data_IF_330931767480
#
_entry.id   IF_330931767480
#
_cell.length_a   1.000
_cell.length_b   1.000
_cell.length_c   1.000
_cell.angle_alpha   90.00
_cell.angle_beta   90.00
_cell.angle_gamma   90.00
#
_symmetry.space_group_name_H-M   'P 1'
#
loop_
_entity.id
_entity.type
_entity.pdbx_description
1 polymer ?
#
# COMPACT_ATOMS: atom_id res chain seq x y z
N UNK A 1 -1.66 -47.56 12.63
CA UNK A 1 -0.35 -46.68 13.60
C UNK A 1 0.89 -47.19 12.60
N UNK A 2 1.85 -46.14 13.77
CA UNK A 2 2.96 -46.12 12.51
C UNK A 2 3.53 -47.29 13.06
N UNK A 3 4.30 -48.33 11.99
CA UNK A 3 5.57 -49.09 12.46
C UNK A 3 6.77 -48.94 12.27
N UNK A 4 7.15 -49.49 13.82
CA UNK A 4 8.59 -48.82 14.40
C UNK A 4 9.67 -50.03 14.04
N UNK A 5 10.81 -48.75 13.19
CA UNK A 5 11.75 -48.95 12.62
C UNK A 5 12.70 -49.52 13.78
N UNK A 6 12.95 -50.86 13.81
CA UNK A 6 13.82 -51.32 14.85
C UNK A 6 14.90 -52.32 14.43
N UNK A 7 15.06 -52.37 12.95
CA UNK A 7 16.08 -52.42 12.33
C UNK A 7 17.29 -51.09 11.97
N UNK A 8 17.94 -51.11 12.91
CA UNK A 8 19.29 -49.97 12.17
C UNK A 8 20.72 -50.63 12.71
N UNK A 9 21.60 -49.95 12.27
CA UNK A 9 23.09 -50.35 12.10
C UNK A 9 23.48 -48.93 12.26
N UNK A 10 24.58 -49.01 13.67
CA UNK A 10 25.54 -47.94 13.88
C UNK A 10 26.80 -48.63 13.77
N UNK A 11 27.58 -47.37 13.81
CA UNK A 11 28.67 -47.35 13.97
C UNK A 11 29.81 -46.02 14.69
N UNK A 12 30.42 -46.08 15.29
CA UNK A 12 31.51 -45.06 15.91
C UNK A 12 32.88 -45.11 15.50
N UNK A 13 33.59 -43.57 15.64
CA UNK A 13 34.60 -43.13 15.68
C UNK A 13 34.30 -42.57 17.21
N UNK A 14 35.91 -41.95 17.63
CA UNK A 14 35.30 -40.79 18.64
C UNK A 14 35.51 -39.73 18.41
N UNK A 15 34.91 -39.53 17.55
CA UNK A 15 35.01 -38.06 16.86
C UNK A 15 33.12 -37.85 15.96
N UNK A 16 32.34 -38.82 15.69
CA UNK A 16 31.38 -39.12 14.73
C UNK A 16 30.68 -40.63 14.91
N UNK A 17 29.22 -40.37 14.74
CA UNK A 17 28.57 -41.42 15.04
C UNK A 17 27.89 -41.73 13.39
N UNK A 18 28.29 -42.67 12.87
CA UNK A 18 27.14 -43.33 11.98
C UNK A 18 26.23 -44.22 11.99
N UNK A 19 25.03 -43.99 11.43
CA UNK A 19 23.95 -44.19 11.84
C UNK A 19 23.53 -44.49 10.08
N UNK A 20 22.71 -46.05 10.17
CA UNK A 20 22.62 -46.85 8.90
C UNK A 20 21.09 -47.13 9.35
N UNK A 21 19.82 -46.41 8.58
CA UNK A 21 18.69 -46.47 8.67
C UNK A 21 17.87 -47.47 7.35
N UNK A 22 17.91 -49.02 7.16
CA UNK A 22 17.28 -49.83 6.26
C UNK A 22 15.91 -48.96 6.02
N UNK A 23 15.30 -48.47 5.38
CA UNK A 23 13.70 -48.73 4.86
C UNK A 23 13.49 -49.16 3.52
N UNK A 24 13.18 -50.49 3.30
CA UNK A 24 12.92 -51.31 2.23
C UNK A 24 11.55 -50.92 1.69
N UNK A 25 11.75 -50.64 -0.18
CA UNK A 25 10.21 -50.71 -0.78
C UNK A 25 10.10 -48.95 -0.79
N UNK A 26 10.03 -48.08 -0.33
CA UNK A 26 10.06 -46.72 -0.46
C UNK A 26 10.65 -46.15 -1.55
N UNK A 27 9.74 -45.50 -2.85
CA UNK A 27 10.58 -44.72 -3.75
C UNK A 27 10.18 -43.11 -3.40
N UNK A 28 11.34 -42.07 -2.97
CA UNK A 28 11.47 -40.64 -3.23
C UNK A 28 10.29 -40.18 -2.21
N UNK A 29 9.92 -40.55 -1.03
CA UNK A 29 8.99 -40.05 -0.13
C UNK A 29 9.40 -39.21 0.45
N UNK A 30 9.25 -37.76 0.68
CA UNK A 30 9.61 -36.50 1.74
C UNK A 30 9.61 -37.41 2.84
N UNK A 31 11.17 -38.12 3.46
CA UNK A 31 11.50 -38.01 4.59
C UNK A 31 11.29 -36.89 5.95
N UNK A 32 10.57 -36.81 7.24
CA UNK A 32 10.85 -35.68 7.67
C UNK A 32 11.83 -36.06 8.80
N UNK A 33 13.42 -35.61 8.67
CA UNK A 33 13.38 -35.95 10.18
C UNK A 33 13.73 -34.59 10.58
N UNK A 34 13.67 -34.67 11.96
CA UNK A 34 13.50 -33.77 13.02
C UNK A 34 15.26 -34.07 13.83
N UNK A 35 16.30 -33.79 13.95
CA UNK A 35 17.81 -33.78 15.01
C UNK A 35 17.46 -32.69 15.34
N UNK A 36 17.92 -32.39 17.01
CA UNK A 36 18.25 -31.99 18.19
C UNK A 36 19.53 -32.30 18.56
N UNK A 37 20.61 -31.71 19.45
CA UNK A 37 21.60 -32.09 20.35
C UNK A 37 21.30 -33.25 20.68
N UNK A 38 20.17 -34.03 21.53
CA UNK A 38 19.46 -35.38 21.75
C UNK A 38 18.88 -36.09 21.62
N UNK A 39 18.46 -35.79 20.28
CA UNK A 39 17.05 -36.21 20.18
C UNK A 39 17.02 -36.49 18.50
N UNK A 40 17.05 -37.90 18.06
CA UNK A 40 17.14 -38.36 16.27
C UNK A 40 15.44 -38.36 16.34
N UNK A 41 14.45 -37.93 15.00
CA UNK A 41 13.23 -38.19 14.82
C UNK A 41 13.28 -38.78 13.22
N UNK A 42 12.97 -39.64 13.01
CA UNK A 42 12.84 -39.98 11.44
C UNK A 42 11.39 -40.42 11.25
N UNK A 43 10.40 -39.68 10.89
CA UNK A 43 9.40 -39.90 10.18
C UNK A 43 9.01 -40.16 8.92
N UNK A 44 8.71 -41.40 8.72
CA UNK A 44 8.61 -41.67 6.61
C UNK A 44 7.42 -43.12 6.94
N UNK A 45 6.03 -41.97 6.24
CA UNK A 45 4.80 -42.71 6.34
C UNK A 45 5.01 -43.85 5.69
N UNK A 46 4.58 -45.32 6.18
CA UNK A 46 4.32 -45.75 7.98
C UNK A 46 5.16 -46.07 8.91
N UNK A 47 6.62 -45.14 8.19
CA UNK A 47 7.57 -45.98 9.25
C UNK A 47 7.70 -44.98 10.35
N UNK A 48 8.40 -44.99 11.55
CA UNK A 48 8.96 -43.90 12.37
C UNK A 48 9.90 -44.73 13.32
N UNK A 49 10.98 -43.76 13.27
CA UNK A 49 12.45 -43.90 13.98
C UNK A 49 12.51 -42.84 14.94
N UNK A 50 12.64 -42.93 16.60
CA UNK A 50 12.84 -42.26 17.54
C UNK A 50 13.97 -42.83 18.33
N UNK A 51 14.89 -42.04 18.35
CA UNK A 51 16.29 -42.09 19.10
C UNK A 51 16.68 -41.22 19.98
N UNK A 52 16.57 -41.13 21.32
CA UNK A 52 17.72 -39.65 22.57
C UNK A 52 18.60 -40.81 22.45
N UNK A 53 19.56 -39.91 22.00
CA UNK A 53 21.12 -39.85 21.87
C UNK A 53 22.12 -40.48 22.91
N UNK A 54 22.83 -41.25 22.79
CA UNK A 54 23.73 -41.30 24.56
C UNK A 54 24.46 -39.81 24.87
N UNK A 55 24.35 -39.27 23.70
CA UNK A 55 25.31 -37.51 24.71
C UNK A 55 25.20 -36.89 23.63
N UNK A 56 25.40 -35.31 23.49
CA UNK A 56 24.66 -33.98 22.66
C UNK A 56 25.52 -34.09 21.45
N UNK A 57 25.13 -34.39 20.43
CA UNK A 57 25.41 -34.10 19.06
C UNK A 57 26.04 -32.71 18.66
N UNK A 58 26.35 -32.36 17.12
CA UNK A 58 26.66 -31.28 17.03
C UNK A 58 25.71 -31.24 15.60
N UNK A 59 24.12 -31.00 15.86
CA UNK A 59 23.57 -30.22 15.07
C UNK A 59 23.91 -29.78 13.86
N UNK A 60 24.70 -28.45 13.45
CA UNK A 60 25.35 -27.78 12.55
C UNK A 60 26.04 -28.35 11.61
N UNK A 61 26.57 -29.08 11.89
CA UNK A 61 27.75 -30.25 10.94
C UNK A 61 27.29 -31.36 11.10
N UNK A 62 26.27 -31.80 11.41
CA UNK A 62 25.89 -33.09 11.49
C UNK A 62 24.96 -33.72 9.69
N UNK A 63 24.51 -34.45 9.43
CA UNK A 63 24.16 -34.83 7.74
C UNK A 63 23.71 -35.58 7.56
N UNK A 64 22.74 -35.78 7.08
CA UNK A 64 21.49 -37.04 6.64
C UNK A 64 21.70 -36.97 5.28
N UNK A 65 21.97 -38.05 4.97
CA UNK A 65 22.12 -38.97 3.22
C UNK A 65 21.01 -39.99 3.33
N UNK A 66 19.93 -39.64 2.31
CA UNK A 66 18.60 -40.60 1.80
C UNK A 66 19.38 -41.09 0.58
N UNK A 67 19.52 -42.51 0.42
CA UNK A 67 19.32 -42.64 -0.68
C UNK A 67 19.37 -44.45 -0.98
N UNK A 68 19.01 -44.97 -2.43
CA UNK A 68 19.08 -46.27 -2.27
C UNK A 68 18.25 -46.76 -0.75
N UNK A 69 17.01 -47.16 -0.58
CA UNK A 69 16.64 -47.63 0.33
C UNK A 69 17.28 -47.38 1.91
N UNK A 70 17.87 -46.44 1.96
CA UNK A 70 18.83 -46.46 3.05
C UNK A 70 18.75 -44.94 3.87
N UNK A 71 18.58 -44.42 5.04
CA UNK A 71 18.97 -43.35 5.05
C UNK A 71 20.59 -43.45 5.81
N UNK A 72 21.63 -42.17 5.74
CA UNK A 72 22.86 -42.86 6.20
C UNK A 72 22.73 -41.14 7.29
N UNK A 73 23.36 -41.37 8.13
CA UNK A 73 23.44 -40.32 9.04
C UNK A 73 24.67 -40.30 9.47
N UNK A 74 25.53 -39.08 9.21
CA UNK A 74 26.89 -38.84 9.75
C UNK A 74 26.88 -37.59 11.32
N UNK A 75 26.34 -38.01 12.03
CA UNK A 75 26.21 -37.33 13.15
C UNK A 75 27.68 -37.25 14.04
N UNK A 76 28.10 -35.74 14.44
CA UNK A 76 29.36 -35.05 15.02
C UNK A 76 28.95 -35.11 16.19
N UNK A 77 30.11 -35.82 17.60
CA UNK A 77 29.34 -35.77 18.83
C UNK A 77 30.20 -34.16 19.36
N UNK A 78 29.85 -33.46 20.14
CA UNK A 78 30.32 -32.57 20.95
C UNK A 78 31.36 -33.12 21.90
N UNK A 79 32.04 -33.67 22.82
CA UNK A 79 32.62 -34.32 23.28
C UNK A 79 33.18 -35.38 22.34
N UNK A 80 34.45 -35.93 22.19
CA UNK A 80 35.50 -37.29 21.60
C UNK A 80 34.87 -38.17 22.63
N UNK A 81 34.29 -39.01 22.84
CA UNK A 81 33.81 -39.87 23.77
C UNK A 81 33.69 -41.36 23.01
N UNK A 82 33.74 -42.17 23.37
CA UNK A 82 33.21 -43.33 22.50
C UNK A 82 31.82 -43.99 23.63
N UNK A 83 30.98 -44.29 22.50
CA UNK A 83 29.66 -44.61 23.17
C UNK A 83 29.47 -46.10 23.58
N UNK A 84 28.72 -47.08 24.76
CA UNK A 84 29.00 -48.04 24.92
C UNK A 84 27.34 -48.13 24.27
N UNK A 85 26.26 -47.37 23.69
CA UNK A 85 25.29 -47.58 23.27
C UNK A 85 24.87 -46.48 22.36
N UNK A 86 23.85 -46.63 21.32
CA UNK A 86 23.57 -45.12 20.72
C UNK A 86 22.60 -44.48 21.58
N UNK A 87 21.81 -45.48 22.36
CA UNK A 87 20.81 -44.78 22.73
C UNK A 87 20.99 -44.88 24.21
N UNK A 88 20.37 -43.44 25.42
CA UNK A 88 20.49 -43.46 27.03
C UNK A 88 19.84 -44.76 27.27
N UNK A 89 20.60 -45.95 28.04
CA UNK A 89 19.82 -47.04 27.92
C UNK A 89 19.41 -47.12 29.44
N UNK A 90 17.88 -47.95 29.53
CA UNK A 90 16.76 -48.18 30.58
C UNK A 90 16.57 -46.75 31.54
N UNK A 91 16.35 -45.61 30.87
CA UNK A 91 15.62 -44.36 31.41
C UNK A 91 14.46 -44.79 31.59
N UNK A 92 13.87 -44.24 32.64
CA UNK A 92 12.45 -43.90 33.22
C UNK A 92 11.21 -43.29 31.79
N UNK A 93 10.51 -44.18 31.36
CA UNK A 93 9.48 -43.32 30.33
C UNK A 93 9.23 -41.86 30.88
N UNK A 94 8.58 -41.15 31.85
CA UNK A 94 9.01 -39.93 32.31
C UNK A 94 10.15 -39.16 32.24
N UNK A 95 11.41 -39.72 32.21
CA UNK A 95 12.16 -39.08 31.84
C UNK A 95 12.68 -39.16 30.24
N UNK A 96 12.81 -40.30 29.42
CA UNK A 96 12.30 -40.36 27.99
C UNK A 96 11.82 -39.05 27.25
N UNK A 97 10.05 -38.86 27.86
CA UNK A 97 9.15 -37.67 27.40
C UNK A 97 9.63 -36.36 27.72
N UNK A 98 10.30 -36.42 29.16
CA UNK A 98 11.25 -34.83 29.62
C UNK A 98 11.99 -34.50 28.46
N UNK A 99 12.87 -35.37 28.41
CA UNK A 99 14.05 -35.43 27.31
C UNK A 99 13.67 -35.10 25.77
N UNK A 100 12.14 -35.47 25.46
CA UNK A 100 11.81 -35.67 23.68
C UNK A 100 11.01 -33.96 24.12
N UNK A 101 10.46 -33.61 25.18
CA UNK A 101 9.48 -32.05 25.03
C UNK A 101 10.78 -31.73 25.50
N UNK A 102 11.68 -31.09 26.10
CA UNK A 102 12.79 -30.27 26.09
C UNK A 102 13.60 -30.16 24.91
N UNK A 103 13.63 -31.27 24.17
CA UNK A 103 14.86 -30.96 22.48
C UNK A 103 13.54 -30.16 21.57
N UNK A 104 12.34 -30.41 21.60
CA UNK A 104 11.36 -29.79 21.17
C UNK A 104 11.15 -28.45 21.44
N UNK A 105 11.07 -27.99 22.93
CA UNK A 105 10.68 -26.52 23.15
C UNK A 105 12.25 -25.88 22.86
N UNK A 106 13.56 -26.56 22.84
CA UNK A 106 14.90 -25.64 22.00
C UNK A 106 14.68 -25.28 20.99
N UNK A 107 14.27 -26.86 19.86
CA UNK A 107 14.34 -26.59 18.57
C UNK A 107 13.10 -25.08 18.52
N UNK A 108 11.89 -25.09 18.77
CA UNK A 108 11.14 -23.68 18.68
C UNK A 108 12.08 -22.65 19.00
N UNK A 109 12.19 -22.58 20.22
CA UNK A 109 12.90 -21.55 20.70
C UNK A 109 13.94 -20.97 19.35
N UNK A 110 15.21 -21.62 19.19
CA UNK A 110 15.78 -21.36 18.12
C UNK A 110 15.42 -21.28 16.70
N UNK A 111 14.55 -21.40 16.52
CA UNK A 111 13.62 -21.55 15.06
C UNK A 111 12.95 -20.29 15.46
N UNK A 112 12.59 -19.84 16.18
CA UNK A 112 11.59 -18.65 16.75
C UNK A 112 12.89 -17.07 16.81
N UNK A 113 14.04 -17.21 17.37
CA UNK A 113 14.83 -16.42 17.38
C UNK A 113 15.51 -16.43 16.04
N UNK A 114 16.02 -17.36 15.04
CA UNK A 114 15.80 -17.46 13.59
C UNK A 114 14.96 -16.58 12.90
N UNK A 115 14.10 -16.59 12.85
CA UNK A 115 13.18 -16.09 12.36
C UNK A 115 13.40 -14.78 12.61
N UNK A 116 13.04 -13.95 14.28
CA UNK A 116 13.21 -12.79 14.80
C UNK A 116 14.40 -11.57 13.97
N UNK A 117 15.66 -12.95 14.45
CA UNK A 117 16.75 -12.78 13.20
C UNK A 117 16.71 -12.18 12.24
N UNK A 118 16.19 -12.48 10.94
CA UNK A 118 15.43 -12.77 9.20
C UNK A 118 14.70 -11.24 9.51
N UNK A 119 13.97 -10.95 10.34
CA UNK A 119 13.18 -9.96 10.38
C UNK A 119 14.27 -8.62 10.41
N UNK A 120 15.34 -8.86 11.87
CA UNK A 120 15.97 -7.57 11.71
C UNK A 120 16.87 -7.23 10.86
N UNK A 121 17.57 -8.18 10.18
CA UNK A 121 18.58 -7.96 9.22
C UNK A 121 17.94 -7.59 8.00
N UNK A 122 16.51 -8.24 7.89
CA UNK A 122 15.48 -7.54 6.50
C UNK A 122 15.21 -5.96 6.87
N UNK A 123 14.89 -5.64 8.21
CA UNK A 123 14.44 -4.36 8.51
C UNK A 123 15.94 -3.43 8.32
N UNK A 124 16.77 -3.75 8.94
CA UNK A 124 18.42 -3.01 8.37
C UNK A 124 18.70 -2.92 7.05
N UNK A 125 18.69 -3.64 6.23
CA UNK A 125 18.37 -3.74 4.41
C UNK A 125 17.51 -2.73 4.22
N UNK A 126 16.65 -2.58 4.57
CA UNK A 126 15.42 -1.53 4.00
C UNK A 126 15.81 -0.09 4.42
N UNK A 127 16.46 -0.24 5.86
CA UNK A 127 16.23 1.08 6.48
C UNK A 127 17.70 1.75 6.14
N UNK A 128 18.84 0.32 4.96
CA UNK A 128 20.16 0.72 4.31
C UNK A 128 19.69 1.37 3.24
N UNK A 129 18.90 0.84 2.41
CA UNK A 129 18.27 0.92 1.20
C UNK A 129 17.48 2.32 0.93
N UNK A 130 16.83 2.99 2.07
CA UNK A 130 16.10 4.45 2.27
C UNK A 130 17.21 5.45 2.57
N UNK A 131 17.69 4.85 3.29
CA UNK A 131 19.16 5.93 3.57
C UNK A 131 20.08 6.39 2.48
N UNK A 132 20.13 5.46 1.51
CA UNK A 132 20.82 5.38 0.34
C UNK A 132 19.96 6.46 -0.84
N UNK A 133 19.12 6.08 -1.21
CA UNK A 133 17.98 6.86 -1.90
C UNK A 133 17.89 8.14 -1.54
N UNK A 134 17.70 8.65 -0.50
CA UNK A 134 17.63 9.90 0.07
C UNK A 134 18.68 10.90 0.11
N UNK A 135 20.12 9.82 0.32
CA UNK A 135 21.33 10.77 -0.11
C UNK A 135 21.65 11.02 -1.57
N UNK A 136 21.50 9.98 -2.83
CA UNK A 136 20.63 10.43 -4.07
C UNK A 136 20.08 11.33 -4.61
N UNK A 137 18.79 11.89 -3.72
CA UNK A 137 17.46 12.52 -3.58
C UNK A 137 18.26 14.25 -3.38
N UNK A 138 19.17 14.09 -2.30
CA UNK A 138 19.67 15.22 -1.52
C UNK A 138 20.61 15.65 -2.70
N UNK A 139 21.17 14.86 -3.38
CA UNK A 139 22.51 15.60 -4.30
C UNK A 139 21.99 16.03 -5.38
N UNK A 140 20.89 15.14 -5.91
CA UNK A 140 19.75 16.08 -7.19
C UNK A 140 19.46 17.13 -6.47
N UNK A 141 18.83 17.29 -5.27
CA UNK A 141 18.12 18.51 -5.22
C UNK A 141 19.26 19.79 -5.25
N UNK A 142 20.43 19.42 -4.62
CA UNK A 142 21.33 20.38 -4.58
C UNK A 142 22.02 20.59 -6.04
N UNK A 143 22.14 19.83 -6.69
CA UNK A 143 22.44 20.21 -7.90
C UNK A 143 21.21 20.87 -8.83
N UNK A 144 20.44 20.71 -8.68
CA UNK A 144 19.37 21.65 -9.25
C UNK A 144 19.07 23.24 -8.95
N UNK A 145 19.34 23.09 -7.16
CA UNK A 145 19.78 24.32 -6.70
C UNK A 145 20.76 25.19 -6.83
N UNK A 146 21.88 24.35 -7.39
CA UNK A 146 22.91 24.99 -8.04
C UNK A 146 22.97 25.64 -9.90
N UNK A 147 22.15 24.80 -10.06
CA UNK A 147 21.97 25.29 -11.52
C UNK A 147 20.69 26.25 -11.63
N UNK A 148 20.04 26.37 -10.67
CA UNK A 148 18.82 27.39 -10.40
C UNK A 148 19.95 28.60 -10.08
N UNK A 149 20.64 28.65 -9.05
CA UNK A 149 21.26 29.42 -8.93
C UNK A 149 22.01 29.90 -9.75
N UNK A 150 22.91 29.16 -10.45
CA UNK A 150 23.43 30.13 -11.77
C UNK A 150 22.75 30.42 -13.19
N UNK A 151 21.67 29.91 -13.14
CA UNK A 151 20.64 30.41 -14.32
C UNK A 151 20.14 31.95 -13.45
N UNK A 152 19.93 32.53 -12.30
CA UNK A 152 19.65 33.46 -11.70
C UNK A 152 20.94 34.79 -11.53
N UNK A 153 22.00 34.31 -11.25
CA UNK A 153 23.02 34.57 -11.39
C UNK A 153 23.55 35.76 -13.26
N UNK A 154 23.26 34.22 -14.56
CA UNK A 154 23.34 34.63 -15.50
C UNK A 154 21.78 35.57 -15.94
N UNK A 155 20.59 35.57 -15.50
CA UNK A 155 19.79 36.60 -15.39
C UNK A 155 19.67 38.17 -15.16
N UNK A 156 20.45 37.91 -13.90
CA UNK A 156 21.04 39.71 -13.28
C UNK A 156 21.87 40.20 -13.86
N UNK A 157 23.17 39.22 -14.28
CA UNK A 157 23.86 39.87 -14.78
C UNK A 157 23.31 40.41 -16.24
N UNK A 158 22.86 40.12 -16.97
CA UNK A 158 22.33 40.43 -18.12
C UNK A 158 20.93 41.29 -18.25
N UNK A 159 20.61 41.28 -17.07
CA UNK A 159 19.25 42.74 -16.51
C UNK A 159 20.29 43.59 -16.29
N UNK A 160 21.63 43.64 -15.75
CA UNK A 160 22.58 44.79 -15.18
C UNK A 160 23.26 45.58 -16.53
N UNK A 161 23.24 44.74 -17.53
CA UNK A 161 24.14 45.04 -18.93
C UNK A 161 22.94 45.58 -19.44
N UNK A 162 22.17 45.09 -19.49
CA UNK A 162 20.65 45.74 -20.19
C UNK A 162 20.37 47.64 -19.79
N UNK A 163 20.32 47.43 -18.36
CA UNK A 163 20.20 48.43 -17.88
C UNK A 163 21.21 49.67 -17.79
N UNK A 164 22.62 49.40 -18.12
CA UNK A 164 23.97 50.22 -18.29
C UNK A 164 23.13 50.60 -19.67
N UNK A 165 22.84 49.22 -20.72
CA UNK A 165 22.70 50.04 -22.50
C UNK A 165 21.61 51.13 -22.29
N UNK A 166 20.30 50.60 -21.90
CA UNK A 166 19.44 51.87 -21.82
C UNK A 166 20.09 53.25 -20.85
N UNK A 167 20.80 53.20 -19.99
CA UNK A 167 21.40 54.24 -19.34
C UNK A 167 22.36 55.43 -20.39
N UNK A 168 23.28 54.26 -21.34
CA UNK A 168 24.33 54.53 -22.17
C UNK A 168 23.57 55.40 -23.55
N UNK A 169 22.13 54.60 -23.73
CA UNK A 169 21.29 55.09 -24.47
C UNK A 169 21.14 56.49 -24.23
N UNK A 170 19.89 56.53 -23.51
CA UNK A 170 19.82 57.66 -23.34
C UNK A 170 20.43 58.71 -22.63
N UNK A 171 22.17 58.89 -22.76
CA UNK A 171 22.68 59.80 -22.47
C UNK A 171 23.19 59.86 -23.77
N UNK A 172 23.25 58.78 -24.79
CA UNK A 172 23.49 59.48 -25.98
C UNK A 172 22.40 60.24 -26.58
N UNK A 173 21.28 59.76 -26.58
CA UNK A 173 20.29 60.60 -27.16
C UNK A 173 20.07 61.92 -26.66
N UNK A 174 20.85 62.25 -25.16
CA UNK A 174 20.48 63.46 -24.57
C UNK A 174 21.58 64.33 -24.97
N UNK A 175 22.68 63.78 -25.44
CA UNK A 175 24.26 64.10 -26.26
C UNK A 175 23.74 64.74 -27.72
N UNK A 176 22.95 64.08 -28.55
CA UNK A 176 22.52 64.30 -29.54
C UNK A 176 21.28 65.44 -29.93
N UNK A 177 20.07 65.37 -28.77
CA UNK A 177 19.42 66.42 -28.43
C UNK A 177 20.12 67.90 -28.25
N UNK A 178 21.02 67.80 -27.32
CA UNK A 178 22.07 69.04 -27.15
C UNK A 178 22.71 69.42 -28.19
N UNK A 179 23.12 68.45 -29.29
CA UNK A 179 23.68 69.13 -30.64
C UNK A 179 22.95 69.18 -31.48
N UNK A 180 21.57 69.07 -31.67
CA UNK A 180 20.93 69.28 -32.66
C UNK A 180 20.23 70.70 -31.94
N UNK A 181 20.15 70.99 -30.62
CA UNK A 181 19.79 72.12 -30.20
C UNK A 181 20.79 73.36 -30.19
N UNK A 182 22.23 72.89 -30.19
CA UNK A 182 23.31 74.00 -30.23
C UNK A 182 23.25 74.19 -31.88
N UNK A 183 23.13 73.05 -32.65
CA UNK A 183 23.08 73.48 -33.80
C UNK A 183 21.83 74.26 -34.66
N UNK A 184 20.63 74.14 -34.27
CA UNK A 184 19.58 74.45 -34.34
C UNK A 184 19.60 76.02 -33.35
N UNK A 185 19.75 76.51 -32.67
CA UNK A 185 20.68 77.53 -31.95
C UNK A 185 21.43 78.73 -32.77
N UNK A 186 22.49 77.76 -33.59
CA UNK A 186 23.09 78.21 -34.50
C UNK A 186 22.51 79.03 -35.52
N UNK A 187 21.76 77.98 -36.32
CA UNK A 187 20.97 78.46 -37.20
C UNK A 187 20.13 79.83 -37.36
N UNK A 188 19.36 79.57 -35.66
CA UNK A 188 18.57 80.73 -35.30
C UNK A 188 19.38 81.98 -35.04
N UNK A 189 20.62 82.54 -34.73
CA UNK A 189 22.01 83.23 -34.47
C UNK A 189 21.95 83.90 -36.07
N UNK A 190 22.09 82.63 -37.17
CA UNK A 190 21.95 83.70 -38.04
C UNK A 190 20.65 83.64 -38.65
N UNK A 191 20.14 83.41 -38.58
CA UNK A 191 18.50 84.06 -38.74
C UNK A 191 18.14 85.07 -38.22
N UNK A 192 18.79 85.20 -36.96
CA UNK A 192 18.54 86.66 -36.13
C UNK A 192 19.61 87.86 -36.43
N UNK A 193 20.72 87.25 -37.71
CA UNK A 193 21.12 88.48 -37.89
C UNK A 193 20.32 89.12 -39.38
N UNK A 194 19.41 87.94 -39.76
CA UNK A 194 18.56 88.59 -40.97
C UNK A 194 17.67 89.50 -40.18
N UNK A 195 16.67 88.93 -39.47
CA UNK A 195 15.82 89.76 -38.76
C UNK A 195 16.06 90.58 -37.62
N UNK A 196 16.38 91.79 -37.75
CA UNK A 196 16.47 93.04 -36.85
C UNK A 196 15.37 93.89 -36.99
N UNK A 197 14.05 93.87 -37.16
CA UNK A 197 13.70 94.73 -37.39
C UNK A 197 12.06 94.45 -36.90
N UNK A 198 11.32 95.69 -35.95
CA UNK A 198 9.90 95.32 -35.29
C UNK A 198 9.26 94.18 -33.94
N UNK A 199 8.95 94.66 -32.84
CA UNK A 199 8.31 94.83 -32.29
C UNK A 199 7.18 94.54 -31.60
N UNK A 200 6.60 93.95 -30.78
CA UNK A 200 5.75 93.65 -30.16
C UNK A 200 5.15 93.19 -28.91
N UNK A 201 4.63 93.09 -27.82
CA UNK A 201 4.19 92.26 -26.57
C UNK A 201 2.66 92.53 -26.68
N UNK A 202 1.80 92.28 -26.24
CA UNK A 202 1.45 91.53 -25.00
C UNK A 202 0.77 90.61 -24.38
N UNK A 203 0.87 89.72 -23.41
CA UNK A 203 -0.59 88.88 -22.15
C UNK A 203 -1.64 87.97 -22.62
N UNK A 204 -1.58 86.88 -22.32
CA UNK A 204 -2.28 86.57 -20.74
C UNK A 204 -2.68 85.15 -20.73
N UNK A 205 -3.15 84.74 -19.56
CA UNK A 205 -3.98 83.57 -19.01
C UNK A 205 -3.30 82.22 -18.50
N UNK A 206 -3.60 81.95 -17.27
CA UNK A 206 -4.72 81.03 -16.79
C UNK A 206 -4.27 79.29 -16.82
N UNK A 207 -3.82 78.30 -16.55
CA UNK A 207 -4.82 77.96 -14.81
C UNK A 207 -3.55 77.24 -13.83
N UNK A 208 -3.53 76.93 -12.74
CA UNK A 208 -2.98 75.94 -11.83
C UNK A 208 -3.70 75.24 -11.48
N UNK A 209 -3.94 73.71 -11.62
CA UNK A 209 -5.14 72.99 -10.91
C UNK A 209 -4.50 72.52 -9.27
N UNK A 210 -4.82 72.59 -7.98
CA UNK A 210 -4.80 72.32 -6.98
C UNK A 210 -6.27 71.99 -6.05
N UNK A 211 -6.14 70.71 -6.29
CA UNK A 211 -7.45 70.06 -5.32
C UNK A 211 -7.66 70.04 -4.10
N UNK A 212 -8.12 70.47 -3.08
CA UNK A 212 -8.07 70.22 -1.67
C UNK A 212 -9.09 68.78 -1.42
N UNK A 213 -8.98 68.17 -0.24
CA UNK A 213 -9.47 67.13 0.68
C UNK A 213 -10.93 67.17 0.84
N UNK A 214 -11.92 66.84 0.46
CA UNK A 214 -13.37 66.66 0.82
C UNK A 214 -13.33 65.48 2.26
N UNK A 215 -14.13 66.07 3.46
CA UNK A 215 -14.32 65.52 4.31
C UNK A 215 -15.74 64.73 4.13
N UNK A 216 -16.02 63.55 4.56
CA UNK A 216 -17.29 63.34 4.55
C UNK A 216 -17.72 62.02 4.91
N UNK A 217 -18.89 61.97 6.26
CA UNK A 217 -19.54 60.53 6.20
C UNK A 217 -19.12 59.01 7.09
N UNK A 218 -18.97 58.63 8.13
CA UNK A 218 -19.96 58.68 8.94
C UNK A 218 -20.61 57.62 8.87
N UNK A 219 -20.07 56.06 9.11
CA UNK A 219 -20.47 54.62 9.22
C UNK A 219 -21.70 54.39 10.30
N UNK A 220 -23.21 54.63 10.29
CA UNK A 220 -24.20 54.15 10.93
C UNK A 220 -24.19 52.59 11.38
N UNK A 221 -23.47 52.07 12.51
CA UNK A 221 -23.78 50.45 12.94
C UNK A 221 -24.95 50.32 13.20
N UNK A 222 -26.10 50.24 12.17
CA UNK A 222 -26.77 48.80 12.42
C UNK A 222 -26.52 47.56 12.86
N UNK A 223 -26.46 47.13 13.83
CA UNK A 223 -26.63 45.99 15.32
C UNK A 223 -26.15 46.13 16.09
N UNK A 224 -27.08 46.54 16.95
CA UNK A 224 -27.04 46.72 18.36
C UNK A 224 -28.16 46.01 19.08
N UNK A 225 -28.32 44.98 18.94
CA UNK A 225 -29.28 44.11 19.30
C UNK A 225 -28.88 43.30 20.36
N UNK A 226 -29.50 43.70 21.82
CA UNK A 226 -29.19 42.80 22.55
C UNK A 226 -29.37 40.93 23.07
N UNK A 227 -27.90 40.51 22.42
CA UNK A 227 -28.11 39.11 23.10
C UNK A 227 -28.14 38.99 24.70
N UNK A 228 -29.58 38.08 24.78
CA UNK A 228 -29.85 37.84 26.70
C UNK A 228 -29.25 36.49 26.22
N UNK A 229 -27.75 36.26 26.92
CA UNK A 229 -27.79 35.10 27.51
C UNK A 229 -28.58 33.96 27.83
N UNK A 230 -29.45 33.57 27.00
CA UNK A 230 -30.01 31.67 27.72
C UNK A 230 -29.02 30.90 27.81
N UNK A 231 -29.10 30.68 28.94
CA UNK A 231 -27.95 29.86 29.46
C UNK A 231 -28.53 28.23 29.69
N UNK A 232 -27.88 28.02 29.02
CA UNK A 232 -27.98 26.04 28.53
C UNK A 232 -28.03 25.38 29.37
N UNK A 233 -29.04 24.44 30.14
CA UNK A 233 -29.00 23.59 31.24
C UNK A 233 -27.73 22.68 31.17
N UNK A 234 -27.43 22.19 32.06
CA UNK A 234 -26.06 21.61 32.39
C UNK A 234 -26.28 19.91 31.70
N UNK A 235 -25.07 19.11 31.10
CA UNK A 235 -25.28 18.35 30.45
C UNK A 235 -25.33 17.45 32.31
N UNK A 236 -26.13 15.95 31.88
CA UNK A 236 -26.13 15.20 32.97
C UNK A 236 -24.67 14.27 33.45
N UNK A 237 -24.29 13.82 34.66
CA UNK A 237 -23.46 13.33 34.85
C UNK A 237 -23.48 11.70 34.24
N UNK A 238 -22.16 11.05 33.91
CA UNK A 238 -22.19 10.10 33.27
C UNK A 238 -22.19 9.23 34.37
N UNK A 239 -23.07 7.82 34.48
CA UNK A 239 -22.88 7.20 35.32
C UNK A 239 -22.50 5.66 34.88
N UNK A 240 -21.38 5.11 35.51
CA UNK A 240 -20.73 3.45 34.73
C UNK A 240 -21.69 2.42 35.45
N UNK A 241 -22.69 2.21 34.68
CA UNK A 241 -23.28 0.74 34.94
C UNK A 241 -22.40 -0.62 34.57
N UNK A 242 -22.48 -1.28 35.85
CA UNK A 242 -21.72 -2.08 35.86
C UNK A 242 -22.48 -3.07 35.67
N UNK A 243 -21.97 -4.14 34.20
CA UNK A 243 -22.78 -5.10 33.43
C UNK A 243 -21.91 -6.38 33.99
N UNK A 244 -22.60 -7.27 34.64
CA UNK A 244 -22.15 -8.56 34.98
C UNK A 244 -22.85 -9.85 34.63
N UNK A 245 -22.24 -9.61 33.15
CA UNK A 245 -22.39 -10.98 32.33
C UNK A 245 -22.57 -12.23 33.07
N UNK A 246 -23.72 -13.06 33.37
CA UNK A 246 -23.67 -14.42 33.69
C UNK A 246 -22.72 -15.44 32.57
N UNK A 247 -22.23 -16.06 33.26
CA UNK A 247 -21.30 -17.11 32.00
C UNK A 247 -22.07 -18.03 32.01
N UNK A 248 -22.38 -18.42 30.64
CA UNK A 248 -23.19 -19.45 29.92
C UNK A 248 -22.50 -20.57 30.26
N UNK A 249 -23.28 -21.54 31.06
CA UNK A 249 -22.82 -22.50 31.90
C UNK A 249 -23.84 -23.98 30.74
N UNK A 250 -23.99 -24.22 29.34
CA UNK A 250 -24.33 -24.98 28.66
C UNK A 250 -23.15 -26.19 28.27
N UNK A 251 -23.01 -26.88 29.01
CA UNK A 251 -21.83 -28.05 28.01
C UNK A 251 -22.74 -28.41 26.75
N UNK A 252 -22.57 -27.80 25.67
CA UNK A 252 -22.76 -28.68 24.41
C UNK A 252 -22.03 -29.70 24.03
N UNK A 253 -22.69 -30.85 24.13
CA UNK A 253 -21.75 -32.07 23.92
C UNK A 253 -21.18 -32.17 22.51
N UNK A 254 -19.84 -32.05 22.88
CA UNK A 254 -18.68 -32.16 21.64
C UNK A 254 -18.73 -33.20 20.96
N UNK A 255 -19.14 -32.86 19.58
CA UNK A 255 -19.40 -33.78 18.70
C UNK A 255 -17.89 -34.45 17.99
N UNK A 256 -16.62 -34.94 18.69
CA UNK A 256 -15.50 -35.15 18.63
C UNK A 256 -15.39 -35.24 16.87
N UNK A 257 -16.61 -35.65 16.09
CA UNK A 257 -15.98 -35.74 14.59
C UNK A 257 -16.22 -34.31 13.85
N UNK A 258 -16.26 -32.94 14.27
CA UNK A 258 -16.36 -31.60 14.11
C UNK A 258 -15.79 -30.77 14.46
N UNK A 259 -14.46 -31.75 15.51
CA UNK A 259 -13.54 -30.84 16.06
C UNK A 259 -13.00 -30.25 14.96
N UNK A 260 -12.00 -31.01 14.29
CA UNK A 260 -11.14 -30.16 13.13
C UNK A 260 -11.59 -29.11 12.02
N UNK A 261 -13.09 -29.40 11.75
CA UNK A 261 -13.65 -28.46 10.80
C UNK A 261 -14.07 -27.03 11.66
N UNK A 262 -14.38 -27.51 13.45
CA UNK A 262 -14.00 -26.05 13.84
C UNK A 262 -12.28 -25.75 14.53
N UNK A 263 -12.17 -26.20 14.40
CA UNK A 263 -10.26 -25.30 14.61
C UNK A 263 -10.05 -24.90 13.13
N UNK A 264 -10.09 -25.82 12.14
CA UNK A 264 -10.20 -24.73 11.09
C UNK A 264 -11.15 -23.45 10.75
N UNK A 265 -12.29 -23.44 10.98
CA UNK A 265 -13.25 -22.44 11.25
C UNK A 265 -12.57 -20.88 12.46
N UNK A 266 -12.01 -21.67 13.04
CA UNK A 266 -11.13 -20.58 14.33
C UNK A 266 -10.15 -20.45 13.89
N UNK A 267 -9.47 -21.00 13.10
CA UNK A 267 -8.15 -20.52 12.82
C UNK A 267 -8.16 -19.91 11.62
N UNK A 268 -8.85 -19.59 10.42
CA UNK A 268 -9.65 -18.82 9.26
C UNK A 268 -9.71 -17.49 9.91
N UNK A 269 -10.95 -17.95 11.12
CA UNK A 269 -11.48 -16.70 11.66
C UNK A 269 -10.11 -15.53 12.66
N UNK A 270 -9.14 -16.19 13.14
CA UNK A 270 -8.40 -15.61 13.85
C UNK A 270 -7.28 -15.39 12.88
N UNK A 271 -6.87 -15.80 12.07
CA UNK A 271 -6.44 -15.40 10.86
C UNK A 271 -7.18 -13.95 10.37
N UNK A 272 -8.21 -13.82 9.69
CA UNK A 272 -8.74 -13.19 9.39
C UNK A 272 -8.92 -11.66 10.43
N UNK A 273 -8.58 -12.06 11.34
CA UNK A 273 -8.69 -10.77 12.69
C UNK A 273 -7.35 -10.82 12.53
N UNK A 274 -5.98 -11.26 12.34
CA UNK A 274 -4.91 -10.50 12.83
C UNK A 274 -4.72 -9.53 11.23
N UNK A 275 -5.00 -10.70 10.35
CA UNK A 275 -4.78 -9.51 9.07
C UNK A 275 -5.51 -8.19 9.07
N UNK A 276 -6.89 -8.04 9.94
CA UNK A 276 -7.54 -6.89 10.10
C UNK A 276 -6.63 -5.80 11.39
N UNK A 277 -6.06 -6.56 12.41
CA UNK A 277 -5.35 -5.90 13.08
C UNK A 277 -3.96 -5.52 12.79
N UNK A 278 -3.29 -6.18 12.07
CA UNK A 278 -1.77 -5.74 11.33
C UNK A 278 -2.49 -4.43 10.14
N UNK A 279 -3.38 -4.32 9.75
CA UNK A 279 -3.92 -3.08 8.99
C UNK A 279 -4.38 -2.24 10.38
N UNK A 280 -5.16 -2.49 10.95
CA UNK A 280 -4.95 -1.28 11.71
C UNK A 280 -4.36 -0.78 12.80
N UNK A 281 -2.99 -1.32 12.96
CA UNK A 281 -1.73 -0.47 13.36
C UNK A 281 -1.35 0.03 12.59
N UNK A 282 -1.74 0.18 10.97
CA UNK A 282 -1.27 1.55 10.33
C UNK A 282 -2.39 2.55 10.44
N UNK A 283 -3.55 2.10 10.56
CA UNK A 283 -4.79 3.15 10.41
C UNK A 283 -5.40 3.86 12.23
N UNK A 284 -3.99 3.62 12.97
CA UNK A 284 -3.88 4.32 14.09
C UNK A 284 -3.89 5.64 14.15
N UNK A 285 -3.01 6.01 13.21
CA UNK A 285 -2.67 7.49 12.96
C UNK A 285 -3.76 8.53 11.79
N UNK A 286 -5.25 7.74 11.67
CA UNK A 286 -6.12 8.54 10.95
C UNK A 286 -7.17 8.67 11.59
N UNK A 287 -7.69 10.16 11.44
CA UNK A 287 -8.54 11.21 11.87
C UNK A 287 -9.56 10.62 12.26
N UNK A 288 -10.65 11.06 13.29
CA UNK A 288 -11.47 10.24 13.67
C UNK A 288 -12.76 9.98 12.85
N UNK A 289 -13.07 11.06 11.59
CA UNK A 289 -13.99 10.98 10.17
C UNK A 289 -13.26 10.07 9.45
N UNK A 290 -12.06 9.58 9.27
CA UNK A 290 -11.53 8.42 8.55
C UNK A 290 -11.34 6.94 8.90
N UNK A 291 -12.07 7.22 10.12
CA UNK A 291 -12.76 5.59 10.10
C UNK A 291 -13.61 5.08 9.94
N UNK A 292 -14.46 6.40 9.39
CA UNK A 292 -16.01 5.76 8.85
C UNK A 292 -16.01 5.15 7.41
N UNK A 293 -16.17 4.14 7.27
CA UNK A 293 -16.12 3.66 5.55
C UNK A 293 -16.88 4.46 4.41
N UNK A 294 -18.23 5.11 5.53
CA UNK A 294 -19.20 5.86 4.28
C UNK A 294 -18.43 7.43 4.06
N UNK A 295 -17.68 8.05 5.00
CA UNK A 295 -17.33 8.59 4.70
C UNK A 295 -16.02 8.86 3.93
N UNK A 296 -14.78 7.80 4.03
CA UNK A 296 -14.32 7.80 2.99
C UNK A 296 -15.04 7.17 1.87
N UNK A 297 -15.98 6.39 2.10
CA UNK A 297 -16.97 5.90 0.08
C UNK A 297 -17.00 7.51 -0.16
N UNK A 298 -17.71 8.90 0.26
CA UNK A 298 -17.89 9.72 -0.25
C UNK A 298 -17.12 10.47 -0.82
N UNK A 299 -15.37 10.50 0.12
CA UNK A 299 -14.46 11.03 -0.15
C UNK A 299 -13.75 10.93 -1.66
N UNK A 300 -13.79 9.23 -1.39
CA UNK A 300 -13.93 8.11 -2.99
C UNK A 300 -14.36 9.01 -4.26
N UNK A 301 -15.65 8.79 -4.04
CA UNK A 301 -16.74 9.50 -5.10
C UNK A 301 -16.21 11.10 -5.59
N UNK A 302 -16.18 11.77 -4.67
CA UNK A 302 -15.50 12.96 -4.88
C UNK A 302 -14.30 13.19 -5.85
N UNK A 303 -13.46 12.44 -5.00
CA UNK A 303 -12.25 12.34 -5.99
C UNK A 303 -12.33 11.19 -7.64
N UNK A 304 -12.88 10.45 -7.36
CA UNK A 304 -13.75 9.85 -8.84
C UNK A 304 -14.17 11.01 -9.81
N UNK A 305 -15.56 11.72 -9.10
CA UNK A 305 -16.16 13.64 -9.64
C UNK A 305 -14.69 14.20 -10.37
N UNK A 306 -13.70 14.34 -9.53
CA UNK A 306 -12.42 15.40 -9.97
C UNK A 306 -11.73 14.48 -11.17
N UNK A 307 -11.80 12.94 -11.18
CA UNK A 307 -10.97 12.30 -12.26
C UNK A 307 -9.65 12.16 -12.00
N UNK A 308 -9.58 12.18 -10.74
CA UNK A 308 -7.96 11.59 -9.75
C UNK A 308 -8.62 10.19 -9.78
N UNK A 309 -8.31 9.10 -10.69
CA UNK A 309 -9.03 7.84 -10.19
C UNK A 309 -7.74 7.27 -9.28
N UNK A 310 -6.64 7.74 -8.91
CA UNK A 310 -5.85 6.66 -8.20
C UNK A 310 -5.78 7.23 -6.86
N UNK A 311 -6.04 8.31 -6.64
CA UNK A 311 -6.73 8.81 -5.53
C UNK A 311 -7.55 8.29 -4.50
N UNK A 312 -8.79 7.94 -5.71
CA UNK A 312 -9.79 7.80 -5.48
C UNK A 312 -9.99 6.09 -4.88
N UNK A 313 -9.11 5.38 -5.56
CA UNK A 313 -8.52 3.99 -5.52
C UNK A 313 -8.15 3.59 -4.07
N UNK A 314 -7.23 4.81 -3.66
CA UNK A 314 -6.43 5.05 -2.73
C UNK A 314 -7.56 5.00 -0.89
N UNK A 315 -8.73 5.86 -1.50
CA UNK A 315 -9.62 6.25 -0.19
C UNK A 315 -10.54 4.84 -0.50
N UNK A 316 -10.97 4.33 -1.58
CA UNK A 316 -11.53 2.77 -1.73
C UNK A 316 -11.21 1.65 -0.51
N UNK A 317 -9.47 1.69 -1.11
CA UNK A 317 -8.72 0.96 -0.34
C UNK A 317 -8.55 0.55 1.14
N UNK A 318 -8.86 2.29 1.60
CA UNK A 318 -8.74 2.31 2.84
C UNK A 318 -10.07 1.87 3.15
N UNK A 319 -10.83 2.44 2.58
CA UNK A 319 -12.32 1.70 2.87
C UNK A 319 -13.09 0.40 2.86
N UNK A 320 -12.37 -0.32 2.33
CA UNK A 320 -12.46 -1.94 2.31
C UNK A 320 -11.77 -2.95 3.45
N UNK A 321 -10.39 -1.98 3.74
CA UNK A 321 -9.80 -2.72 5.24
C UNK A 321 -10.30 -1.86 6.48
N UNK A 322 -11.26 -1.10 6.31
CA UNK A 322 -12.56 -1.02 7.82
C UNK A 322 -13.48 -1.95 7.48
N UNK A 323 -14.39 -1.66 5.85
CA UNK A 323 -15.41 -2.68 5.83
C UNK A 323 -15.48 -3.42 4.79
N UNK A 324 -14.62 -4.81 4.63
CA UNK A 324 -14.90 -5.34 4.03
C UNK A 324 -16.20 -5.98 2.96
N UNK A 325 -17.28 -5.80 4.17
CA UNK A 325 -18.71 -6.36 3.52
C UNK A 325 -19.50 -5.30 2.84
N UNK A 326 -18.97 -3.94 2.71
CA UNK A 326 -19.79 -3.42 1.42
C UNK A 326 -19.88 -3.56 0.28
N UNK A 327 -20.13 -4.11 -1.06
CA UNK A 327 -19.95 -4.28 -2.43
C UNK A 327 -19.96 -3.45 -2.93
N UNK A 328 -20.78 -1.38 -2.26
CA UNK A 328 -20.44 -0.42 -3.17
C UNK A 328 -18.92 -0.16 -3.36
N UNK A 329 -18.26 -0.60 -2.00
CA UNK A 329 -17.01 0.11 -2.25
C UNK A 329 -15.99 -0.90 -3.79
N UNK A 330 -16.24 -1.92 -3.62
CA UNK A 330 -15.47 -2.66 -4.33
C UNK A 330 -16.12 -2.76 -5.95
N UNK A 331 -17.31 -2.00 -6.05
CA UNK A 331 -17.59 -1.71 -7.66
C UNK A 331 -17.19 -0.30 -7.69
N UNK A 332 -17.07 0.49 -6.93
CA UNK A 332 -16.90 1.67 -7.16
C UNK A 332 -15.45 2.03 -7.39
N UNK A 333 -14.45 0.99 -6.67
CA UNK A 333 -13.13 0.79 -6.95
C UNK A 333 -12.82 0.05 -8.62
N UNK A 334 -13.49 -0.88 -8.83
CA UNK A 334 -13.61 -0.85 -10.44
C UNK A 334 -13.72 -0.50 -11.36
N UNK A 335 -14.88 0.23 -10.87
CA UNK A 335 -14.83 1.54 -11.88
C UNK A 335 -13.37 2.56 -11.67
N UNK A 336 -13.05 2.85 -10.88
CA UNK A 336 -11.71 3.47 -10.90
C UNK A 336 -10.65 2.60 -11.39
N UNK A 337 -10.41 1.31 -11.55
CA UNK A 337 -9.84 0.19 -12.18
C UNK A 337 -9.92 0.53 -13.67
N UNK A 338 -10.74 0.49 -14.09
CA UNK A 338 -11.61 0.51 -15.51
C UNK A 338 -10.78 1.65 -15.97
N UNK A 339 -11.02 2.60 -15.62
CA UNK A 339 -10.42 4.10 -15.90
C UNK A 339 -8.98 4.11 -16.38
N UNK A 340 -8.36 3.31 -15.08
CA UNK A 340 -7.30 3.48 -15.18
C UNK A 340 -6.13 2.09 -15.97
N UNK A 341 -7.02 1.60 -16.72
CA UNK A 341 -7.02 0.21 -17.55
C UNK A 341 -6.36 -0.97 -16.62
N UNK A 342 -6.38 -0.40 -15.20
CA UNK A 342 -6.33 -1.70 -14.25
C UNK A 342 -7.04 -3.10 -14.79
N UNK A 343 -6.82 -3.69 -15.55
CA UNK A 343 -8.51 -4.24 -16.03
C UNK A 343 -8.24 -5.37 -15.16
N UNK A 344 -7.38 -6.75 -15.33
CA UNK A 344 -7.61 -7.39 -14.16
C UNK A 344 -8.19 -7.50 -12.36
N UNK A 345 -7.76 -6.29 -12.19
CA UNK A 345 -8.17 -5.83 -10.70
C UNK A 345 -9.65 -5.28 -10.86
N UNK A 346 -10.14 -4.68 -12.14
CA UNK A 346 -11.51 -4.43 -12.41
C UNK A 346 -12.52 -5.92 -12.16
N UNK A 347 -12.11 -6.76 -12.76
CA UNK A 347 -12.76 -8.27 -13.26
C UNK A 347 -12.50 -8.65 -11.55
N UNK A 348 -11.36 -8.72 -10.47
CA UNK A 348 -11.42 -8.90 -9.23
C UNK A 348 -12.38 -8.56 -8.04
N UNK A 349 -11.92 -6.98 -8.79
CA UNK A 349 -13.42 -6.56 -7.73
C UNK A 349 -14.73 -6.05 -7.99
N UNK A 350 -14.64 -6.47 -9.21
CA UNK A 350 -16.91 -6.68 -10.02
C UNK A 350 -16.85 -8.07 -9.27
N UNK A 351 -15.82 -8.81 -9.10
CA UNK A 351 -16.55 -10.23 -9.16
C UNK A 351 -16.25 -10.50 -7.35
N UNK A 352 -15.73 -10.12 -6.31
CA UNK A 352 -16.20 -10.11 -5.39
C UNK A 352 -17.40 -9.00 -4.81
N UNK A 353 -17.47 -8.02 -5.72
CA UNK A 353 -18.69 -7.22 -5.49
C UNK A 353 -20.02 -8.29 -5.33
N UNK A 354 -19.84 -9.14 -7.22
CA UNK A 354 -20.65 -10.24 -7.02
C UNK A 354 -21.15 -11.12 -6.05
N UNK A 355 -20.10 -11.67 -5.18
CA UNK A 355 -20.11 -12.83 -4.51
C UNK A 355 -20.71 -12.16 -2.84
N UNK A 356 -20.53 -10.93 -2.61
CA UNK A 356 -20.60 -10.25 -1.57
C UNK A 356 -22.25 -9.89 -1.46
N UNK A 357 -23.47 -9.13 -3.11
CA UNK A 357 -24.27 -9.20 -3.80
C UNK A 357 -25.33 -10.33 -3.74
N UNK A 358 -24.80 -11.77 -3.29
CA UNK A 358 -25.57 -12.77 -3.06
C UNK A 358 -26.26 -12.81 -1.46
N UNK A 359 -27.62 -13.15 -1.21
CA UNK A 359 -28.47 -13.34 -2.74
C UNK A 359 -28.83 -12.79 -3.41
N UNK A 360 -29.36 -12.69 -4.73
CA UNK A 360 -29.83 -11.99 -5.26
C UNK A 360 -31.19 -11.16 -4.82
N UNK A 361 -31.26 -10.15 -4.39
CA UNK A 361 -32.59 -9.28 -3.84
C UNK A 361 -32.98 -8.15 -4.60
N UNK A 362 -34.32 -7.76 -4.86
CA UNK A 362 -34.62 -6.42 -5.08
C UNK A 362 -33.67 -5.03 -4.97
N UNK A 363 -33.20 -4.57 -3.97
CA UNK A 363 -32.65 -3.70 -3.73
C UNK A 363 -30.91 -3.74 -3.99
N UNK A 364 -30.90 -5.05 -4.54
CA UNK A 364 -29.44 -4.99 -4.94
C UNK A 364 -29.51 -5.32 -6.46
N UNK A 365 -30.56 -5.68 -7.33
CA UNK A 365 -30.24 -5.49 -8.52
C UNK A 365 -29.66 -4.43 -9.70
N UNK A 366 -29.92 -3.29 -8.78
CA UNK A 366 -28.89 -1.99 -9.68
C UNK A 366 -27.23 -2.02 -9.60
N UNK A 367 -27.00 -2.67 -8.20
CA UNK A 367 -25.61 -3.17 -7.81
C UNK A 367 -25.13 -4.18 -8.50
N UNK A 368 -25.92 -5.31 -8.88
CA UNK A 368 -25.62 -6.38 -9.46
C UNK A 368 -25.29 -6.26 -10.88
N UNK A 369 -26.39 -5.34 -11.86
CA UNK A 369 -26.25 -5.03 -13.25
C UNK A 369 -25.06 -4.38 -13.06
N UNK A 370 -24.97 -3.45 -12.70
CA UNK A 370 -23.67 -2.58 -12.54
C UNK A 370 -22.11 -3.46 -12.56
N UNK A 371 -22.54 -4.29 -11.62
CA UNK A 371 -21.34 -5.17 -11.59
C UNK A 371 -20.61 -6.15 -12.48
N UNK A 372 -21.89 -6.79 -13.26
CA UNK A 372 -21.75 -7.63 -14.35
C UNK A 372 -21.40 -6.49 -15.49
N UNK A 373 -21.97 -5.27 -15.71
CA UNK A 373 -21.54 -4.65 -17.02
C UNK A 373 -20.09 -4.32 -16.66
N UNK A 374 -19.76 -3.69 -15.26
CA UNK A 374 -18.31 -3.68 -15.17
C UNK A 374 -17.02 -5.05 -15.87
N UNK A 375 -17.48 -5.64 -14.90
CA UNK A 375 -16.57 -7.00 -15.34
C UNK A 375 -16.83 -7.62 -16.78
N UNK A 376 -17.93 -6.95 -17.32
CA UNK A 376 -17.79 -7.39 -18.72
C UNK A 376 -17.43 -6.42 -19.82
N UNK A 377 -17.16 -5.42 -19.47
CA UNK A 377 -16.35 -4.37 -19.95
C UNK A 377 -14.76 -4.56 -19.83
N UNK A 378 -14.14 -4.62 -18.71
CA UNK A 378 -12.78 -5.04 -18.81
C UNK A 378 -12.45 -6.71 -18.89
N UNK A 379 -13.20 -7.63 -19.22
CA UNK A 379 -12.81 -8.29 -20.10
C UNK A 379 -13.28 -8.43 -21.34
N UNK A 380 -14.19 -7.36 -22.29
CA UNK A 380 -14.21 -7.04 -23.59
C UNK A 380 -12.46 -6.12 -23.84
N UNK A 381 -12.34 -5.09 -22.90
CA UNK A 381 -10.84 -4.72 -22.64
C UNK A 381 -9.80 -5.37 -23.02
N UNK A 382 -10.35 -6.42 -22.87
CA UNK A 382 -8.91 -7.75 -22.36
C UNK A 382 -9.21 -8.24 -24.00
N UNK A 383 -9.99 -8.18 -24.34
CA UNK A 383 -10.09 -9.08 -25.67
C UNK A 383 -11.07 -10.15 -25.72
N UNK A 384 -11.56 -10.64 -24.27
CA UNK A 384 -12.32 -11.54 -24.01
C UNK A 384 -13.35 -11.52 -24.54
N UNK A 385 -13.60 -11.53 -25.50
CA UNK A 385 -15.32 -11.43 -25.95
C UNK A 385 -16.57 -11.74 -25.52
N UNK A 386 -16.25 -13.11 -25.36
CA UNK A 386 -17.36 -14.39 -24.73
C UNK A 386 -17.72 -14.21 -23.76
N UNK A 387 -16.41 -14.36 -22.77
CA UNK A 387 -16.78 -14.13 -21.24
C UNK A 387 -17.83 -12.32 -20.93
N UNK A 388 -17.47 -11.09 -21.53
CA UNK A 388 -17.62 -10.11 -21.86
C UNK A 388 -19.00 -10.16 -21.98
N UNK A 389 -19.60 -10.50 -23.05
CA UNK A 389 -21.23 -10.71 -23.79
C UNK A 389 -22.21 -11.57 -22.61
N UNK A 390 -21.42 -12.84 -21.87
CA UNK A 390 -21.90 -13.66 -20.81
C UNK A 390 -22.53 -12.48 -19.79
N UNK A 391 -21.47 -11.55 -19.23
CA UNK A 391 -21.62 -10.59 -18.46
C UNK A 391 -22.40 -9.51 -18.77
N UNK A 392 -22.37 -9.09 -20.25
CA UNK A 392 -23.70 -8.28 -20.32
C UNK A 392 -24.81 -8.91 -20.47
N UNK A 393 -25.17 -9.90 -21.16
CA UNK A 393 -26.60 -10.53 -20.84
C UNK A 393 -26.79 -10.96 -19.77
N UNK A 394 -26.04 -11.58 -18.63
CA UNK A 394 -26.67 -11.32 -17.39
C UNK A 394 -27.10 -10.14 -16.67
N UNK A 395 -26.37 -8.95 -17.36
CA UNK A 395 -27.06 -7.04 -16.79
C UNK A 395 -27.79 -7.09 -17.67
N UNK A 396 -28.27 -7.63 -18.98
CA UNK A 396 -29.64 -7.40 -19.62
C UNK A 396 -31.18 -8.34 -19.00
N UNK A 397 -30.79 -9.53 -17.86
CA UNK A 397 -31.75 -10.29 -17.77
C UNK A 397 -31.93 -9.46 -16.16
N UNK A 398 -31.16 -8.75 -15.91
CA UNK A 398 -31.68 -7.85 -14.50
C UNK A 398 -32.04 -6.50 -14.68
N UNK A 399 -31.64 -6.01 -16.05
CA UNK A 399 -32.42 -4.93 -16.60
C UNK A 399 -32.81 -4.79 -18.11
N UNK A 400 -33.61 -5.29 -18.21
CA UNK A 400 -34.05 -5.52 -19.71
C UNK A 400 -34.13 -3.93 -20.58
N UNK A 401 -34.31 -3.14 -19.75
CA UNK A 401 -35.02 -2.00 -20.26
C UNK A 401 -33.40 -0.79 -20.65
N UNK A 402 -32.63 -2.00 -20.66
CA UNK A 402 -31.51 -0.64 -20.54
C UNK A 402 -30.65 -0.54 -21.87
N UNK A 403 -31.37 0.20 -22.49
CA UNK A 403 -30.60 0.48 -24.30
C UNK A 403 -29.35 0.42 -24.14
N UNK A 404 -28.73 0.83 -23.24
CA UNK A 404 -26.97 1.26 -23.68
C UNK A 404 -26.49 -0.12 -23.59
N UNK A 405 -26.44 -0.71 -22.32
CA UNK A 405 -26.38 -2.15 -22.33
C UNK A 405 -26.67 -3.33 -23.30
N UNK A 406 -28.07 -3.02 -23.97
CA UNK A 406 -28.33 -3.77 -25.38
C UNK A 406 -27.09 -3.52 -26.26
N UNK A 407 -26.91 -2.45 -26.81
CA UNK A 407 -26.58 -1.46 -27.83
C UNK A 407 -24.71 -2.54 -27.69
N UNK A 408 -24.02 -2.24 -25.97
CA UNK A 408 -23.09 -2.38 -26.28
C UNK A 408 -22.96 -4.22 -26.15
N UNK A 409 -23.86 -4.97 -25.74
CA UNK A 409 -24.49 -6.57 -26.24
C UNK A 409 -24.38 -6.66 -27.84
N UNK A 410 -24.96 -6.14 -28.51
CA UNK A 410 -24.65 -5.98 -29.80
C UNK A 410 -23.64 -5.83 -30.66
N UNK A 411 -22.66 -4.59 -30.03
CA UNK A 411 -21.32 -4.68 -30.62
C UNK A 411 -20.39 -5.80 -30.14
N UNK A 412 -20.71 -6.03 -29.07
CA UNK A 412 -20.23 -7.24 -29.00
C UNK A 412 -19.88 -8.26 -29.56
N UNK A 413 -21.70 -8.89 -29.74
CA UNK A 413 -22.14 -9.87 -30.85
C UNK A 413 -21.45 -9.68 -32.34
N UNK A 414 -21.38 -8.24 -32.70
CA UNK A 414 -20.98 -8.06 -34.60
C UNK A 414 -19.21 -8.76 -33.90
N UNK A 415 -18.70 -8.02 -32.93
CA UNK A 415 -17.06 -8.03 -33.47
C UNK A 415 -16.98 -9.60 -33.16
N UNK A 416 -17.74 -10.01 -32.62
CA UNK A 416 -17.47 -11.95 -32.42
C UNK A 416 -17.84 -12.84 -33.96
N UNK A 417 -18.80 -12.26 -34.38
CA UNK A 417 -18.89 -12.44 -36.08
C UNK A 417 -18.29 -12.03 -37.01
N UNK A 418 -17.71 -11.12 -36.57
CA UNK A 418 -16.81 -11.24 -37.23
C UNK A 418 -17.13 -9.76 -38.20
N UNK A 419 -18.51 -9.23 -38.38
CA UNK A 419 -19.50 -8.34 -39.19
C UNK A 419 -19.17 -6.45 -38.82
N UNK A 420 -17.63 -6.59 -38.51
CA UNK A 420 -17.24 -4.71 -38.07
C UNK A 420 -17.63 -4.30 -39.76
N UNK A 421 -18.81 -3.37 -39.70
CA UNK A 421 -18.95 -2.62 -40.55
C UNK A 421 -18.14 -1.18 -40.07
N UNK A 422 -17.11 -1.00 -40.56
CA UNK A 422 -16.28 0.25 -39.72
C UNK A 422 -17.32 1.51 -40.93
N UNK A 423 -17.70 2.43 -40.07
CA UNK A 423 -18.52 3.36 -40.47
C UNK A 423 -17.85 4.80 -40.25
#
# INVERSE_FOLDING_TARGET
MPVWLREHCWRQTASAVYLSLPVRGLRVTPANIFCTDQYLKVSIPPFLFEAILYAPIDDTNSTAKIGNGVIFFTLYKKEAAMWDSLTLGNADKEKLQYLRENAVLKAHEKAKEETEAKKVTKQEHKKYALEATMKLEEAERKRIEDLKEKERQKVTKELELWQKQQEDAEKQKRVQKEGELHEEIEQLKEKKKEKMNKTGIPHEGTSKTRLKPTKGHGSYSIFSENLKEEQLPAPRSAATIKINFTSRVFPTALRESRVAEEEEWLRKQAEARRTVSADLSELEDLKEEEKNPDWLKEKGNKMFATGNYLAAVNAYNLAVRLNSKLPLLYLNRAACHLKLRNLHKAIEDSSKALELLTPPVPDNENARAKAYVRRGTAFCQLELYTEGLQDYEAALKIDPENKTIEKDAEKIRHLIQGTTQDS
#
